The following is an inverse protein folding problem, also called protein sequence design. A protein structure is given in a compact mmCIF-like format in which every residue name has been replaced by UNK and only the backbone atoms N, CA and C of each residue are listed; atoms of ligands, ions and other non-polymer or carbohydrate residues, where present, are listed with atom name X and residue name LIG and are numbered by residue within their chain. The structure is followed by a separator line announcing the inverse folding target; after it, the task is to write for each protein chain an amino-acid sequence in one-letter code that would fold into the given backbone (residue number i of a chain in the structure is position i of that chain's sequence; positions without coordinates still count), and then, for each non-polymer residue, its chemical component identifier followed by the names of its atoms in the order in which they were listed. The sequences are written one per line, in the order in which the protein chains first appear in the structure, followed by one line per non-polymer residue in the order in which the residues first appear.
data_IF_982674383508
#
_entry.id   IF_982674383508
#
_cell.length_a   1.000
_cell.length_b   1.000
_cell.length_c   1.000
_cell.angle_alpha   90.00
_cell.angle_beta   90.00
_cell.angle_gamma   90.00
#
_symmetry.space_group_name_H-M   'P 1'
#
loop_
_entity.id
_entity.type
_entity.pdbx_description
1 polymer ?
#
# COMPACT_ATOMS: atom_id res chain seq x y z
N UNK A 1 11.64 17.44 33.75
CA UNK A 1 10.51 15.95 32.94
C UNK A 1 10.52 16.64 31.34
N UNK A 2 10.80 16.02 30.65
CA UNK A 2 11.44 15.75 29.27
C UNK A 2 10.30 14.74 28.73
N UNK A 3 9.43 15.37 27.33
CA UNK A 3 8.09 14.72 27.16
C UNK A 3 8.46 12.95 27.02
N UNK A 4 7.44 12.30 27.49
CA UNK A 4 7.26 10.91 26.24
C UNK A 4 6.96 10.90 24.99
N UNK A 5 7.75 10.68 24.20
CA UNK A 5 8.03 10.75 23.13
C UNK A 5 6.67 9.70 22.69
N UNK A 6 5.74 10.40 22.03
CA UNK A 6 4.47 9.29 21.97
C UNK A 6 4.87 7.70 21.48
N UNK A 7 4.61 6.82 21.92
CA UNK A 7 5.14 5.52 21.47
C UNK A 7 4.78 5.36 20.52
N UNK A 8 6.07 5.17 19.19
CA UNK A 8 5.78 5.21 17.90
C UNK A 8 4.01 4.01 18.22
N UNK A 9 2.96 3.52 17.84
CA UNK A 9 2.42 2.58 17.05
C UNK A 9 3.34 1.95 15.98
N UNK A 10 3.54 0.77 15.52
CA UNK A 10 4.15 -0.01 14.65
C UNK A 10 3.08 0.45 13.37
N UNK A 11 3.89 1.78 13.37
CA UNK A 11 3.61 3.04 12.24
C UNK A 11 4.07 2.33 11.43
N UNK A 12 2.75 1.79 10.41
CA UNK A 12 2.85 1.73 9.00
C UNK A 12 3.92 2.70 8.06
N UNK A 13 4.91 1.73 7.63
CA UNK A 13 5.91 2.71 6.70
C UNK A 13 5.26 3.44 5.48
N UNK A 14 4.62 4.47 5.22
CA UNK A 14 3.90 5.02 4.53
C UNK A 14 5.06 4.99 2.97
N UNK A 15 6.08 5.15 3.09
CA UNK A 15 7.30 5.31 2.13
C UNK A 15 7.42 3.49 1.67
N UNK A 16 7.85 2.61 2.54
CA UNK A 16 7.57 1.18 2.02
C UNK A 16 6.75 0.91 1.23
N UNK A 17 5.34 1.25 2.14
CA UNK A 17 4.28 0.81 1.48
C UNK A 17 3.70 1.48 0.48
N UNK A 18 3.88 2.54 0.18
CA UNK A 18 3.79 3.23 -1.13
C UNK A 18 4.75 2.85 -2.55
N UNK A 19 6.18 2.50 -1.85
CA UNK A 19 7.03 1.88 -2.96
C UNK A 19 6.43 0.42 -3.13
N UNK A 20 6.13 -0.17 -2.28
CA UNK A 20 5.43 -1.66 -2.87
C UNK A 20 4.13 -1.67 -4.10
N UNK A 21 3.45 -0.56 -3.68
CA UNK A 21 2.33 -0.14 -4.36
C UNK A 21 2.44 0.31 -5.93
N UNK A 22 3.61 1.21 -6.01
CA UNK A 22 4.07 1.49 -7.25
C UNK A 22 5.35 0.70 -7.46
N UNK A 23 5.74 -0.34 -7.65
CA UNK A 23 6.04 -1.98 -8.07
C UNK A 23 4.96 -2.36 -8.23
N UNK A 24 3.58 -2.56 -8.10
CA UNK A 24 2.81 -3.17 -8.19
C UNK A 24 1.96 -2.23 -10.05
N UNK A 25 2.72 -1.39 -10.27
CA UNK A 25 1.71 -0.39 -10.87
C UNK A 25 0.56 0.02 -10.34
N UNK A 26 0.58 0.14 -9.05
CA UNK A 26 -0.77 0.93 -8.62
C UNK A 26 -0.77 1.49 -8.28
N UNK A 27 0.43 2.95 -7.90
CA UNK A 27 0.33 4.24 -7.56
C UNK A 27 0.46 5.16 -8.83
N UNK A 28 -0.22 5.73 -9.32
CA UNK A 28 0.44 6.35 -10.53
C UNK A 28 0.77 7.49 -10.22
N UNK A 29 0.45 8.34 -8.79
CA UNK A 29 0.12 9.23 -8.86
C UNK A 29 1.31 10.14 -7.47
N UNK A 30 0.59 11.23 -6.61
CA UNK A 30 1.47 11.62 -5.41
C UNK A 30 0.98 10.90 -4.11
N UNK A 31 2.04 9.62 -3.74
CA UNK A 31 1.90 9.39 -2.36
C UNK A 31 1.11 9.67 -0.88
N UNK A 32 1.18 10.91 -1.15
CA UNK A 32 -0.33 12.03 0.43
C UNK A 32 -1.22 11.44 0.37
N UNK A 33 -2.27 11.19 -0.85
CA UNK A 33 -3.01 10.79 -0.40
C UNK A 33 -3.32 8.93 0.30
N UNK A 34 -2.10 8.46 -0.11
CA UNK A 34 -1.97 6.86 0.37
C UNK A 34 -1.65 7.39 2.16
N UNK A 35 -0.93 7.94 2.18
CA UNK A 35 0.01 8.55 3.24
C UNK A 35 -1.10 9.08 4.32
N UNK A 36 -2.17 9.54 4.10
CA UNK A 36 -3.61 10.35 4.83
C UNK A 36 -3.67 8.51 4.58
N UNK A 37 -4.03 7.97 4.09
CA UNK A 37 -4.92 6.98 4.45
C UNK A 37 -3.94 5.67 5.24
N UNK A 38 -2.78 5.67 5.58
CA UNK A 38 -1.97 4.90 5.96
C UNK A 38 -1.81 5.61 7.40
N UNK A 39 -2.71 7.07 7.89
CA UNK A 39 -2.22 7.37 9.00
C UNK A 39 -3.33 6.98 9.86
N UNK A 40 -4.22 6.55 9.39
CA UNK A 40 -6.17 6.79 9.30
C UNK A 40 -5.98 5.05 9.90
N UNK A 41 -5.71 4.18 9.23
CA UNK A 41 -5.42 2.56 8.82
C UNK A 41 -4.98 2.22 10.57
N UNK A 42 -5.24 1.06 10.91
CA UNK A 42 -5.32 0.19 11.61
C UNK A 42 -4.45 -1.23 12.00
N UNK A 43 -3.54 -0.93 10.14
CA UNK A 43 -2.85 -2.01 9.92
C UNK A 43 -2.64 -1.80 8.46
N UNK A 44 -1.74 -1.90 8.13
CA UNK A 44 -1.02 -1.90 6.86
C UNK A 44 -2.20 -2.94 5.80
N UNK A 45 -2.78 -4.13 6.22
CA UNK A 45 -3.72 -4.86 5.40
C UNK A 45 -4.93 -3.78 5.44
N UNK A 46 -5.66 -3.55 6.22
CA UNK A 46 -6.44 -2.24 6.19
C UNK A 46 -6.50 -1.28 5.24
N UNK A 47 -5.16 -0.63 5.12
CA UNK A 47 -4.66 0.87 4.23
C UNK A 47 -4.35 0.12 2.52
N UNK A 48 -3.91 -0.89 3.15
CA UNK A 48 -4.21 -1.32 1.26
C UNK A 48 -5.75 -2.13 0.84
N UNK A 49 -6.65 -1.94 1.71
CA UNK A 49 -7.80 -2.93 1.40
C UNK A 49 -8.48 -1.79 1.06
N UNK A 50 -8.59 -0.33 2.22
CA UNK A 50 -9.36 1.33 1.83
C UNK A 50 -9.00 1.90 0.10
N UNK A 51 -7.33 1.65 0.29
CA UNK A 51 -6.77 1.76 -0.80
C UNK A 51 -7.37 1.59 -2.33
N UNK A 52 -7.33 0.41 -2.10
CA UNK A 52 -8.02 -0.38 -3.43
C UNK A 52 -9.08 -0.37 -3.83
N UNK A 53 -10.03 -0.47 -2.46
CA UNK A 53 -11.75 -0.44 -2.97
C UNK A 53 -12.03 0.92 -3.25
N UNK A 54 -11.14 2.21 -2.81
CA UNK A 54 -11.54 3.14 -3.18
C UNK A 54 -10.47 4.17 -4.60
N UNK A 55 -9.46 3.89 -4.50
CA UNK A 55 -8.83 4.13 -5.70
C UNK A 55 -8.32 3.49 -6.82
N UNK A 56 -8.75 1.86 -6.89
CA UNK A 56 -8.62 1.03 -7.80
C UNK A 56 -9.52 -0.14 -8.05
N UNK A 57 -10.98 0.09 -7.81
CA UNK A 57 -12.20 -0.78 -7.72
C UNK A 57 -12.16 -1.52 -8.92
N UNK A 58 -11.54 -1.11 -10.04
CA UNK A 58 -11.29 -2.05 -11.14
C UNK A 58 -10.22 -3.02 -11.16
N UNK A 59 -9.82 -3.13 -10.28
CA UNK A 59 -8.23 -4.12 -10.07
C UNK A 59 -9.95 -5.56 -9.27
N UNK A 60 -10.70 -5.30 -8.78
CA UNK A 60 -11.52 -6.19 -7.76
C UNK A 60 -12.20 -6.87 -9.01
N UNK A 61 -12.39 -6.52 -10.82
CA UNK A 61 -13.35 -6.90 -11.09
C UNK A 61 -12.49 -8.66 -11.55
N UNK A 62 -11.08 -8.22 -11.93
CA UNK A 62 -10.14 -9.70 -11.83
C UNK A 62 -9.32 -10.31 -10.82
N UNK A 63 -9.32 -9.41 -9.74
CA UNK A 63 -8.77 -10.34 -8.79
C UNK A 63 -9.52 -9.94 -7.00
N UNK A 64 -8.81 -10.84 -6.51
CA UNK A 64 -9.65 -10.99 -4.65
C UNK A 64 -8.76 -9.70 -4.76
N UNK A 65 -9.52 -9.14 -3.32
CA UNK A 65 -9.28 -8.42 -2.61
C UNK A 65 -7.90 -8.76 -1.70
N UNK A 66 -8.28 -9.64 -0.82
CA UNK A 66 -7.36 -10.28 0.04
C UNK A 66 -5.91 -10.93 -0.83
N UNK A 67 -6.28 -11.09 -2.00
CA UNK A 67 -5.25 -12.11 -2.84
C UNK A 67 -3.87 -10.59 -3.47
N UNK A 68 -4.77 -9.71 -3.77
CA UNK A 68 -4.07 -8.05 -3.71
C UNK A 68 -3.21 -7.63 -2.46
N UNK A 69 -3.96 -7.35 -1.37
CA UNK A 69 -3.83 -7.32 0.12
C UNK A 69 -2.25 -8.32 -0.07
N UNK A 70 -2.12 -9.75 0.29
CA UNK A 70 -0.83 -10.26 0.59
C UNK A 70 -0.08 -10.21 -0.56
N UNK A 71 -0.33 -9.69 -1.91
CA UNK A 71 0.79 -9.39 -2.76
C UNK A 71 1.41 -7.67 -2.45
N UNK A 72 1.14 -6.83 -1.97
CA UNK A 72 1.22 -6.08 -1.66
C UNK A 72 2.24 -6.09 -0.36
N UNK A 73 1.36 -6.64 0.68
CA UNK A 73 2.08 -7.05 1.98
C UNK A 73 3.17 -7.77 1.71
N UNK A 74 3.50 -8.80 0.85
CA UNK A 74 4.83 -9.59 0.50
C UNK A 74 5.77 -8.36 0.15
N UNK A 75 5.17 -7.97 -0.72
CA UNK A 75 6.86 -6.39 -1.26
C UNK A 75 7.25 -5.27 -0.17
N UNK A 76 6.19 -5.29 0.87
CA UNK A 76 6.05 -4.39 2.08
C UNK A 76 7.15 -4.84 3.16
N UNK A 77 6.69 -6.49 3.40
CA UNK A 77 8.01 -7.10 4.14
C UNK A 77 9.18 -7.20 3.50
N UNK A 78 9.42 -6.88 2.52
CA UNK A 78 10.80 -7.53 1.47
C UNK A 78 10.80 -8.79 1.23
N UNK A 79 9.72 -9.95 1.28
CA UNK A 79 9.85 -11.32 1.09
C UNK A 79 9.88 -12.06 0.02
N UNK A 80 9.85 -11.09 -1.26
CA UNK A 80 9.95 -11.24 -2.58
C UNK A 80 10.69 -10.61 -3.69
N UNK A 81 11.33 -11.01 -4.48
CA UNK A 81 12.04 -10.12 -5.44
C UNK A 81 10.54 -9.50 -6.37
N UNK A 82 11.13 -8.38 -6.92
CA UNK A 82 9.70 -8.15 -7.71
C UNK A 82 8.52 -8.75 -8.47
N UNK A 83 7.41 -9.28 -8.17
CA UNK A 83 6.74 -9.73 -8.92
C UNK A 83 6.38 -8.98 -9.86
N UNK A 84 5.83 -9.28 -11.33
CA UNK A 84 5.18 -8.24 -12.40
C UNK A 84 4.34 -7.75 -11.89
N UNK A 85 4.41 -6.46 -12.79
CA UNK A 85 3.55 -5.17 -12.34
C UNK A 85 1.96 -6.11 -12.69
N UNK A 86 1.40 -5.41 -11.91
CA UNK A 86 -0.73 -5.53 -11.66
C UNK A 86 -0.78 -4.79 -13.17
N UNK A 87 -0.53 -3.61 -12.65
CA UNK A 87 -0.65 -2.62 -14.02
C UNK A 87 0.50 -2.32 -14.48
N UNK A 88 0.61 -2.52 -16.08
CA UNK A 88 1.26 -2.14 -16.97
C UNK A 88 1.00 -0.53 -17.71
N UNK A 89 1.85 -0.01 -16.61
CA UNK A 89 1.72 1.65 -17.28
C UNK A 89 2.39 1.68 -18.73
N UNK A 90 1.69 1.87 -19.45
CA UNK A 90 1.72 1.59 -20.66
C UNK A 90 2.14 3.10 -20.83
N UNK A 91 3.54 3.64 -21.88
CA UNK A 91 4.12 4.73 -21.63
C UNK A 91 2.68 5.44 -22.87
N UNK A 92 2.71 6.26 -22.67
CA UNK A 92 1.55 7.10 -23.65
C UNK A 92 2.26 7.84 -25.11
#
# INVERSE_FOLDING_TARGET
MKGKSPMANPRIDPEALSSALRALGMLDGTSAQFAALASEARDAADAIRDYIARERPHLLSCYDMEALVELVKALYDGHVDHPPALEHSLPA
#
